data_IF_440406414869
#
_entry.id   IF_440406414869
#
_cell.length_a   1.000
_cell.length_b   1.000
_cell.length_c   1.000
_cell.angle_alpha   90.00
_cell.angle_beta   90.00
_cell.angle_gamma   90.00
#
_symmetry.space_group_name_H-M   'P 1'
#
loop_
_entity.id
_entity.type
_entity.pdbx_description
1 polymer ?
#
# COMPACT_ATOMS: atom_id res chain seq x y z
N UNK A 1 0.66 9.73 1.09
CA UNK A 1 2.24 8.85 1.83
C UNK A 1 2.10 9.41 3.34
N UNK A 2 1.68 8.43 4.15
CA UNK A 2 1.60 9.09 5.74
C UNK A 2 2.71 9.47 6.34
N UNK A 3 2.90 9.88 7.10
CA UNK A 3 4.00 10.43 8.17
C UNK A 3 3.83 10.22 9.48
N UNK A 4 4.65 10.18 10.48
CA UNK A 4 4.74 10.07 11.72
C UNK A 4 6.22 10.16 11.93
N UNK A 5 6.69 11.28 12.79
CA UNK A 5 8.21 11.45 13.15
C UNK A 5 9.23 11.29 11.81
N UNK A 6 9.26 11.86 10.49
CA UNK A 6 10.05 11.28 9.45
C UNK A 6 10.79 12.59 9.11
N UNK A 7 11.15 13.43 9.85
CA UNK A 7 11.51 14.86 9.31
C UNK A 7 13.02 14.89 8.64
N UNK A 8 13.58 13.68 9.31
CA UNK A 8 14.59 13.46 8.86
C UNK A 8 14.90 12.45 7.06
N UNK A 9 13.73 11.83 7.11
CA UNK A 9 13.47 11.51 5.61
C UNK A 9 12.55 12.58 4.47
N UNK A 10 12.33 13.04 5.01
CA UNK A 10 10.83 13.84 4.19
C UNK A 10 11.56 14.47 3.11
N UNK A 11 12.41 15.40 3.00
CA UNK A 11 12.52 15.98 1.93
C UNK A 11 13.33 15.52 1.03
N UNK A 12 14.11 14.09 1.74
CA UNK A 12 15.00 13.48 0.57
C UNK A 12 13.94 12.34 -0.36
N UNK A 13 12.99 11.69 0.29
CA UNK A 13 12.19 10.76 -0.28
C UNK A 13 10.85 11.89 -1.29
N UNK A 14 10.71 12.87 -0.57
CA UNK A 14 10.04 14.01 -1.63
C UNK A 14 10.58 14.17 -3.33
N UNK A 15 11.59 14.67 -3.06
CA UNK A 15 13.00 14.76 -4.52
C UNK A 15 12.73 13.41 -4.65
N UNK A 16 13.50 12.58 -4.25
CA UNK A 16 13.21 11.27 -5.34
C UNK A 16 11.98 10.90 -5.41
N UNK A 17 10.42 10.99 -5.48
CA UNK A 17 9.20 10.81 -5.75
C UNK A 17 9.46 11.21 -7.32
N UNK A 18 9.93 12.66 -6.96
CA UNK A 18 9.63 13.58 -8.18
C UNK A 18 10.57 13.75 -9.39
N UNK A 19 12.11 12.99 -8.77
CA UNK A 19 12.50 12.78 -10.13
C UNK A 19 12.18 11.38 -10.79
N UNK A 20 11.23 10.69 -10.11
CA UNK A 20 10.78 9.46 -10.72
C UNK A 20 9.73 9.27 -11.50
N UNK A 21 8.89 10.50 -11.22
CA UNK A 21 7.21 10.42 -11.38
C UNK A 21 7.40 12.18 -11.57
N UNK A 22 7.65 12.94 -12.19
CA UNK A 22 7.73 14.45 -12.65
C UNK A 22 6.37 14.87 -12.28
N UNK A 23 5.42 14.35 -12.88
CA UNK A 23 4.20 14.83 -13.27
C UNK A 23 3.21 14.07 -12.30
N UNK A 24 3.84 13.49 -10.92
CA UNK A 24 2.81 13.40 -10.06
C UNK A 24 2.12 14.35 -8.93
N UNK A 25 1.49 14.15 -8.26
CA UNK A 25 0.60 14.78 -7.24
C UNK A 25 1.12 14.13 -5.55
N UNK A 26 1.53 14.59 -4.88
CA UNK A 26 2.37 14.09 -3.92
C UNK A 26 1.06 14.61 -2.95
N UNK A 27 0.68 13.93 -1.59
CA UNK A 27 -0.08 14.44 -0.85
C UNK A 27 0.98 13.62 0.67
N UNK A 28 1.25 14.57 1.71
CA UNK A 28 1.96 13.71 2.51
C UNK A 28 0.36 14.28 3.62
N UNK A 29 0.31 13.12 4.19
CA UNK A 29 -0.62 12.98 5.82
C UNK A 29 0.12 12.87 7.00
N UNK A 30 0.05 14.32 7.44
CA UNK A 30 0.96 14.19 8.79
C UNK A 30 0.49 14.02 9.94
N UNK A 31 0.60 12.55 11.16
CA UNK A 31 -0.20 12.16 12.10
C UNK A 31 0.06 12.77 13.35
N UNK A 32 0.32 14.40 12.80
CA UNK A 32 0.53 15.41 14.25
C UNK A 32 2.08 15.26 14.76
N UNK A 33 2.87 15.47 13.53
CA UNK A 33 4.31 14.63 14.18
C UNK A 33 4.66 15.57 14.95
N UNK A 34 6.19 15.78 16.59
CA UNK A 34 6.19 16.29 17.31
C UNK A 34 7.45 17.06 16.71
N UNK A 35 8.12 15.83 15.54
CA UNK A 35 9.55 16.26 15.11
C UNK A 35 9.59 17.35 14.19
N UNK A 36 8.75 18.92 13.79
CA UNK A 36 8.62 19.08 12.61
C UNK A 36 8.35 18.61 11.27
N UNK A 37 8.23 17.39 11.06
CA UNK A 37 7.95 17.00 10.34
C UNK A 37 6.71 17.66 9.06
N UNK A 38 5.92 17.70 9.75
CA UNK A 38 4.69 18.60 8.94
C UNK A 38 4.98 19.85 8.64
N UNK A 39 5.74 20.94 9.37
CA UNK A 39 6.38 22.23 9.28
C UNK A 39 7.04 21.93 7.88
N UNK A 40 7.95 20.91 7.90
CA UNK A 40 8.89 20.79 7.09
C UNK A 40 7.83 20.62 5.61
N UNK A 41 7.25 19.57 5.65
CA UNK A 41 6.56 19.17 4.57
C UNK A 41 5.51 20.58 3.64
N UNK A 42 4.73 21.51 4.56
CA UNK A 42 4.68 22.66 4.11
C UNK A 42 5.38 23.98 3.66
N UNK A 43 6.99 23.50 4.07
CA UNK A 43 7.94 24.58 3.62
C UNK A 43 8.12 24.12 1.75
N UNK A 44 8.19 22.20 1.85
CA UNK A 44 8.52 21.79 0.56
C UNK A 44 7.18 22.23 -0.43
N UNK A 45 6.35 22.42 -0.40
CA UNK A 45 5.42 23.35 -1.56
C UNK A 45 5.60 24.27 -2.53
N UNK A 46 6.03 25.15 -1.89
CA UNK A 46 6.93 26.15 -2.55
C UNK A 46 8.26 25.40 -3.88
N UNK A 47 8.50 25.06 -3.46
CA UNK A 47 9.47 23.93 -4.29
C UNK A 47 8.33 22.82 -5.31
N UNK A 48 7.54 22.39 -4.62
CA UNK A 48 6.86 21.03 -5.16
C UNK A 48 5.59 21.72 -5.38
N UNK A 49 4.77 22.17 -6.71
CA UNK A 49 3.53 22.79 -6.49
C UNK A 49 2.00 21.76 -6.37
N UNK A 50 2.48 20.57 -6.93
CA UNK A 50 1.72 19.29 -6.63
C UNK A 50 1.69 18.93 -5.42
N UNK A 51 2.53 18.88 -4.46
CA UNK A 51 2.74 18.74 -3.17
C UNK A 51 1.77 19.18 -2.14
N UNK A 52 0.77 18.35 -1.51
CA UNK A 52 -0.73 18.92 -0.61
C UNK A 52 -0.22 18.31 0.60
N UNK A 53 -0.32 18.78 1.19
CA UNK A 53 -0.07 18.37 2.84
C UNK A 53 -1.00 18.41 3.78
N UNK A 54 -2.03 17.28 4.63
CA UNK A 54 -2.60 16.64 5.61
C UNK A 54 -2.11 16.98 6.27
N UNK A 55 -2.76 17.35 7.57
CA UNK A 55 -2.36 18.01 8.94
C UNK A 55 -3.36 16.57 9.87
N UNK A 56 -3.23 15.86 10.74
CA UNK A 56 -4.57 15.40 11.09
C UNK A 56 -4.02 15.74 13.10
N UNK A 57 -4.94 15.69 13.79
CA UNK A 57 -4.82 15.97 14.83
C UNK A 57 -3.58 15.24 15.91
N UNK A 58 -4.12 14.34 15.51
CA UNK A 58 -2.36 13.05 16.51
C UNK A 58 -1.95 11.99 15.75
N UNK A 59 -1.32 10.80 16.07
CA UNK A 59 -1.04 9.74 15.68
C UNK A 59 -2.61 9.05 15.73
N UNK A 60 -3.37 8.93 14.33
CA UNK A 60 -4.28 8.43 14.35
C UNK A 60 -4.52 6.68 13.93
N UNK A 61 -3.26 6.33 13.55
CA UNK A 61 -3.08 5.15 13.04
C UNK A 61 -2.53 4.99 11.46
N UNK A 62 -2.04 4.58 10.67
CA UNK A 62 -1.57 4.22 9.62
C UNK A 62 -2.71 4.09 8.71
N UNK A 63 -3.74 2.44 8.95
CA UNK A 63 -4.99 2.18 8.11
C UNK A 63 -5.50 3.51 7.54
N UNK A 64 -6.10 4.26 8.61
CA UNK A 64 -7.11 5.27 8.36
C UNK A 64 -5.93 6.43 7.61
N UNK A 65 -4.94 6.86 7.92
CA UNK A 65 -4.38 7.74 7.26
C UNK A 65 -4.37 7.68 6.16
N UNK A 66 -4.23 6.35 5.40
CA UNK A 66 -4.44 5.64 4.07
C UNK A 66 -6.03 6.21 3.51
N UNK A 67 -7.00 5.38 4.53
CA UNK A 67 -8.53 6.05 3.69
C UNK A 67 -9.13 7.36 4.34
N UNK A 68 -8.01 8.09 4.23
CA UNK A 68 -7.99 9.48 4.46
C UNK A 68 -7.65 10.13 2.68
N UNK A 69 -6.26 9.62 2.68
CA UNK A 69 -5.46 9.33 1.38
C UNK A 69 -6.47 9.36 0.12
N UNK A 70 -6.91 7.89 0.33
CA UNK A 70 -8.09 7.70 -0.98
C UNK A 70 -9.46 8.47 -1.15
N UNK A 71 -9.82 8.76 0.50
CA UNK A 71 -10.82 9.84 -0.16
C UNK A 71 -10.49 11.21 -0.86
N UNK A 72 -9.01 11.49 -0.16
CA UNK A 72 -8.87 12.61 -1.46
C UNK A 72 -8.41 12.82 -2.54
N UNK A 73 -7.89 11.18 -3.12
CA UNK A 73 -7.56 11.30 -3.91
C UNK A 73 -8.71 10.84 -5.41
N UNK A 74 -10.14 10.32 -4.45
CA UNK A 74 -11.70 10.13 -4.83
C UNK A 74 -11.99 11.46 -5.34
N UNK A 75 -12.22 12.30 -4.22
CA UNK A 75 -12.49 13.99 -4.79
C UNK A 75 -11.77 14.83 -5.85
N UNK A 76 -10.18 14.36 -5.71
CA UNK A 76 -9.68 15.05 -6.89
C UNK A 76 -9.53 14.40 -7.97
N UNK A 77 -10.61 13.81 -8.21
CA UNK A 77 -10.30 12.94 -9.28
C UNK A 77 -9.40 11.88 -10.41
N UNK A 78 -8.39 11.66 -9.50
CA UNK A 78 -7.28 10.81 -9.34
C UNK A 78 -7.26 9.27 -10.39
N UNK A 79 -6.50 9.20 -11.53
CA UNK A 79 -7.24 8.12 -11.88
C UNK A 79 -6.53 6.80 -11.66
N UNK A 80 -5.22 7.02 -10.90
CA UNK A 80 -4.03 6.25 -10.67
C UNK A 80 -3.47 6.61 -8.84
N UNK A 81 -4.05 6.06 -8.05
CA UNK A 81 -3.15 6.47 -6.82
C UNK A 81 -1.96 5.61 -6.07
N UNK A 82 -1.00 5.94 -5.57
CA UNK A 82 -0.27 5.38 -5.16
C UNK A 82 -0.14 5.22 -3.54
N UNK A 83 0.20 3.92 -3.28
CA UNK A 83 0.40 4.08 -1.66
C UNK A 83 1.77 3.39 -1.28
N UNK A 84 2.42 4.11 -0.57
CA UNK A 84 3.98 3.81 0.16
C UNK A 84 4.38 4.95 1.76
N UNK A 85 5.45 4.40 2.19
CA UNK A 85 6.14 5.16 3.16
C UNK A 85 6.53 5.86 3.30
N UNK A 86 7.09 6.75 3.58
CA UNK A 86 8.18 7.97 3.82
C UNK A 86 9.82 7.48 3.98
N UNK A 87 10.05 5.98 4.75
CA UNK A 87 11.59 5.44 5.38
C UNK A 87 12.26 5.18 4.31
N UNK A 88 12.29 5.38 2.67
CA UNK A 88 12.79 4.84 1.63
C UNK A 88 12.89 3.22 1.93
N UNK A 89 12.15 2.01 2.64
CA UNK A 89 11.61 0.89 2.66
C UNK A 89 11.23 0.73 1.22
N UNK A 90 9.89 1.46 1.05
CA UNK A 90 9.59 1.46 -0.46
C UNK A 90 10.39 2.83 -1.28
N UNK A 91 11.20 2.27 -2.31
CA UNK A 91 12.06 2.85 -2.90
C UNK A 91 11.19 3.45 -4.15
N UNK A 92 11.49 5.01 -4.27
CA UNK A 92 10.37 5.25 -5.34
C UNK A 92 10.73 5.66 -7.16
N UNK A 93 12.11 4.64 -7.41
CA UNK A 93 12.58 4.02 -8.29
C UNK A 93 11.51 2.87 -8.77
N UNK A 94 10.59 2.66 -8.02
CA UNK A 94 10.03 1.29 -8.48
C UNK A 94 8.33 1.96 -9.21
N UNK A 95 8.42 3.24 -8.85
CA UNK A 95 7.27 3.88 -9.39
C UNK A 95 7.12 3.95 -10.58
N UNK A 96 7.82 3.93 -11.69
CA UNK A 96 7.66 4.08 -12.82
C UNK A 96 7.20 2.77 -13.24
N UNK A 97 7.73 1.63 -12.91
CA UNK A 97 7.69 0.07 -13.04
C UNK A 97 5.89 -0.43 -12.19
N UNK A 98 5.30 -0.01 -10.99
CA UNK A 98 4.63 -0.42 -10.93
C UNK A 98 2.91 0.67 -11.81
N UNK A 99 3.68 2.12 -11.62
CA UNK A 99 2.18 2.79 -13.13
C UNK A 99 2.05 2.38 -14.34
N UNK A 100 3.36 1.45 -14.91
CA UNK A 100 3.79 0.69 -16.45
C UNK A 100 2.75 -0.56 -15.78
N UNK A 101 3.03 -1.31 -14.90
CA UNK A 101 1.89 -2.71 -14.66
C UNK A 101 0.93 -2.26 -14.27
N UNK A 102 0.01 -0.94 -14.01
CA UNK A 102 -1.19 -0.86 -13.71
C UNK A 102 -1.93 -0.32 -15.07
N UNK A 103 -1.25 -0.67 -16.69
CA UNK A 103 -1.79 -0.37 -17.48
C UNK A 103 -2.95 -1.37 -17.90
N UNK A 104 -2.56 -2.81 -17.75
CA UNK A 104 -3.23 -4.02 -17.56
C UNK A 104 -3.24 -4.49 -16.28
N UNK A 105 -3.33 -4.14 -15.15
CA UNK A 105 -4.20 -4.55 -13.90
C UNK A 105 -4.81 -3.16 -13.26
N UNK A 106 -5.29 -3.69 -12.45
CA UNK A 106 -6.24 -2.99 -11.53
C UNK A 106 -5.44 -2.36 -10.50
N UNK A 107 -5.31 -3.35 -9.51
CA UNK A 107 -3.99 -3.23 -8.10
C UNK A 107 -2.74 -4.06 -9.15
N UNK A 108 -1.86 -3.06 -8.67
CA UNK A 108 -0.51 -3.56 -8.40
C UNK A 108 0.35 -3.63 -7.21
N UNK A 109 1.37 -4.66 -6.76
CA UNK A 109 1.67 -4.44 -5.63
C UNK A 109 3.26 -5.08 -5.75
N UNK A 110 4.12 -3.87 -4.84
CA UNK A 110 5.72 -4.05 -4.79
C UNK A 110 6.16 -5.42 -3.96
N UNK A 111 6.25 -6.29 -4.55
CA UNK A 111 6.61 -7.99 -3.88
C UNK A 111 7.51 -8.15 -3.86
N UNK A 112 7.87 -8.39 -2.36
CA UNK A 112 9.10 -9.25 -1.85
C UNK A 112 9.35 -10.46 -2.24
N UNK A 113 8.39 -11.34 -2.28
CA UNK A 113 8.27 -12.28 -2.45
C UNK A 113 7.76 -13.33 -3.93
N UNK A 114 7.46 -12.51 -5.37
CA UNK A 114 7.80 -12.62 -6.66
C UNK A 114 9.48 -13.21 -6.62
N UNK A 115 9.60 -13.41 -8.13
CA UNK A 115 10.99 -13.80 -8.34
C UNK A 115 11.85 -12.88 -9.00
N UNK A 116 12.81 -12.12 -8.16
CA UNK A 116 13.27 -11.05 -8.29
C UNK A 116 13.04 -10.15 -6.96
N UNK A 117 12.33 -10.36 -6.14
CA UNK A 117 11.86 -9.45 -5.15
C UNK A 117 13.30 -9.83 -3.60
N UNK A 118 12.99 -8.81 -2.93
CA UNK A 118 14.32 -9.28 -1.82
C UNK A 118 13.99 -8.42 -0.82
N UNK A 119 14.54 -8.87 0.16
CA UNK A 119 14.47 -8.05 1.24
C UNK A 119 15.95 -8.33 1.90
N UNK A 120 17.30 -7.55 1.48
CA UNK A 120 18.05 -7.35 1.96
C UNK A 120 18.05 -7.00 3.68
N UNK A 121 19.30 -7.17 4.48
CA UNK A 121 19.46 -6.74 6.05
C UNK A 121 18.41 -7.23 7.03
N UNK A 122 17.35 -7.62 6.35
CA UNK A 122 16.26 -8.32 7.28
C UNK A 122 17.38 -9.84 8.25
N UNK A 123 17.14 -9.69 9.24
CA UNK A 123 17.48 -10.39 10.35
C UNK A 123 16.27 -11.66 10.02
N UNK A 124 17.41 -13.03 10.18
CA UNK A 124 16.42 -14.31 10.00
C UNK A 124 14.78 -14.62 10.88
N UNK A 125 14.51 -14.06 11.81
CA UNK A 125 13.29 -14.17 12.37
C UNK A 125 12.41 -12.97 11.98
N UNK A 126 12.99 -11.92 11.50
CA UNK A 126 11.95 -11.70 11.11
C UNK A 126 11.78 -11.71 9.26
N UNK A 127 12.20 -12.67 8.36
CA UNK A 127 11.81 -13.03 7.31
C UNK A 127 11.04 -14.09 7.80
N UNK A 128 11.19 -14.59 8.54
CA UNK A 128 10.33 -16.41 9.21
C UNK A 128 8.81 -15.55 9.55
N UNK A 129 8.95 -15.00 10.54
CA UNK A 129 7.58 -14.37 11.01
C UNK A 129 6.97 -13.16 9.63
N UNK A 130 7.76 -12.62 9.20
CA UNK A 130 7.29 -11.58 7.74
C UNK A 130 6.77 -12.86 7.14
N UNK A 131 7.43 -14.24 6.72
CA UNK A 131 6.87 -15.22 5.41
C UNK A 131 5.81 -15.91 6.10
N UNK A 132 6.08 -16.50 7.14
CA UNK A 132 4.88 -17.13 7.85
C UNK A 132 3.61 -16.45 7.95
N UNK A 133 3.16 -15.60 8.44
CA UNK A 133 2.45 -14.52 8.39
C UNK A 133 1.40 -14.13 7.23
N UNK A 134 2.19 -14.05 5.80
CA UNK A 134 2.03 -13.73 4.47
C UNK A 134 1.35 -14.94 4.15
N UNK A 135 2.10 -16.15 4.43
CA UNK A 135 2.22 -17.47 3.87
C UNK A 135 0.50 -17.93 4.36
N UNK A 136 0.62 -17.58 5.75
CA UNK A 136 -1.04 -17.85 6.36
C UNK A 136 -1.91 -16.94 5.67
N UNK A 137 -1.91 -15.92 5.89
CA UNK A 137 -2.86 -14.86 5.21
C UNK A 137 -3.65 -15.26 3.91
N UNK A 138 -2.44 -15.21 3.31
CA UNK A 138 -2.81 -15.55 1.56
C UNK A 138 -3.48 -17.47 1.63
N UNK A 139 -3.48 -18.23 2.49
CA UNK A 139 -3.49 -19.85 1.93
C UNK A 139 -4.44 -19.59 3.00
N UNK A 140 -5.35 -18.80 3.98
CA UNK A 140 -6.91 -18.86 5.03
C UNK A 140 -7.66 -18.10 4.03
N UNK A 141 -7.35 -17.43 3.08
CA UNK A 141 -7.78 -16.31 2.25
C UNK A 141 -8.19 -16.52 0.73
N UNK A 142 -7.34 -17.39 0.57
CA UNK A 142 -6.71 -18.14 -0.90
C UNK A 142 -6.72 -16.78 -1.93
N UNK A 143 -5.79 -15.89 -1.50
CA UNK A 143 -5.55 -14.47 -2.03
C UNK A 143 -3.81 -15.86 -3.53
N UNK A 144 -4.52 -15.04 -4.64
CA UNK A 144 -3.61 -15.64 -6.29
C UNK A 144 -2.00 -14.68 -5.98
N UNK A 145 -2.11 -14.07 -5.27
CA UNK A 145 -0.63 -12.93 -4.56
C UNK A 145 0.51 -13.79 -3.73
N UNK A 146 1.17 -13.20 -3.76
CA UNK A 146 2.89 -14.02 -3.06
C UNK A 146 2.73 -13.22 -1.84
N UNK A 147 2.53 -11.68 -2.12
CA UNK A 147 2.73 -10.79 -1.25
C UNK A 147 1.83 -10.06 -0.40
N UNK A 148 0.76 -10.16 0.22
CA UNK A 148 -0.77 -9.59 0.59
C UNK A 148 -0.08 -8.69 1.88
N UNK A 149 0.97 -8.68 2.20
CA UNK A 149 1.12 -7.68 3.27
C UNK A 149 1.86 -6.53 2.54
N UNK A 150 2.29 -6.27 2.19
CA UNK A 150 3.34 -5.16 1.14
C UNK A 150 2.22 -4.04 1.22
N UNK A 151 3.18 -2.72 1.64
CA UNK A 151 1.97 -1.11 1.11
C UNK A 151 2.70 -0.43 1.24
N UNK A 152 3.38 -1.03 -0.64
CA UNK A 152 3.75 -0.55 -1.89
C UNK A 152 2.70 -0.79 -2.94
N UNK A 153 1.64 -0.01 -2.99
CA UNK A 153 0.81 -0.39 -3.92
C UNK A 153 0.48 0.61 -4.95
N UNK A 154 -0.21 0.46 -6.10
CA UNK A 154 -0.56 1.07 -7.25
C UNK A 154 -1.99 0.63 -7.34
N UNK A 155 -3.07 1.91 -7.12
CA UNK A 155 -4.65 1.75 -7.64
C UNK A 155 -4.93 2.05 -8.91
N UNK A 156 -5.66 1.21 -9.33
CA UNK A 156 -7.02 2.23 -10.49
C UNK A 156 -8.18 2.82 -9.40
N UNK A 157 -8.51 3.83 -9.83
CA UNK A 157 -9.53 4.51 -9.09
C UNK A 157 -10.83 3.33 -9.37
N UNK A 158 -10.89 2.97 -9.64
CA UNK A 158 -12.62 1.85 -9.89
C UNK A 158 -12.23 1.02 -8.50
N UNK A 159 -10.94 0.77 -8.10
CA UNK A 159 -10.55 -0.23 -7.23
C UNK A 159 -10.93 0.37 -5.96
N UNK A 160 -10.47 1.70 -5.81
CA UNK A 160 -10.38 2.37 -4.53
C UNK A 160 -11.94 2.63 -4.05
N UNK A 161 -12.57 2.92 -5.26
CA UNK A 161 -14.56 3.28 -5.18
C UNK A 161 -14.95 2.25 -4.80
N UNK A 162 -14.34 1.05 -5.08
CA UNK A 162 -15.09 -0.37 -5.00
C UNK A 162 -14.86 -0.26 -3.04
N UNK A 163 -13.76 -0.38 -2.70
CA UNK A 163 -13.58 -0.56 -0.98
C UNK A 163 -14.76 0.23 -0.38
N UNK A 164 -15.23 -0.41 0.55
CA UNK A 164 -15.61 0.11 1.77
C UNK A 164 -14.79 0.87 2.53
N UNK A 165 -14.69 1.67 2.26
CA UNK A 165 -13.96 2.66 3.10
C UNK A 165 -14.31 2.82 4.89
N UNK A 166 -15.58 3.34 4.64
CA UNK A 166 -16.11 3.42 6.16
C UNK A 166 -16.38 2.41 7.13
N UNK A 167 -16.43 1.21 6.71
CA UNK A 167 -16.14 -0.25 7.28
C UNK A 167 -14.36 -0.60 7.33
N UNK A 168 -13.29 0.20 6.77
CA UNK A 168 -11.80 -0.58 7.60
C UNK A 168 -11.28 0.41 8.23
N UNK A 169 -11.48 -0.23 9.61
CA UNK A 169 -10.76 0.42 10.95
C UNK A 169 -9.33 -0.47 11.65
N UNK A 170 -8.81 -0.89 10.30
CA UNK A 170 -7.38 -1.98 10.40
C UNK A 170 -5.97 -1.04 10.58
N UNK A 171 -5.54 -1.50 11.26
CA UNK A 171 -4.27 -0.70 11.23
C UNK A 171 -2.72 -2.03 10.74
N UNK A 172 -1.76 -1.35 10.18
CA UNK A 172 -0.85 -1.81 9.39
C UNK A 172 -1.05 -3.02 8.75
N UNK A 173 -0.38 -4.33 8.93
CA UNK A 173 -0.82 -5.15 8.10
C UNK A 173 -1.64 -6.13 7.69
N UNK A 174 -2.89 -5.51 9.14
CA UNK A 174 -4.51 -6.18 8.35
C UNK A 174 -5.01 -5.59 8.00
N UNK A 175 -4.68 -3.99 7.92
CA UNK A 175 -5.14 -2.75 6.10
C UNK A 175 -4.72 -3.66 5.54
N UNK A 176 -3.44 -3.85 4.97
CA UNK A 176 -2.91 -4.37 3.74
C UNK A 176 -3.83 -5.56 3.44
N UNK A 177 -3.58 -6.56 3.96
CA UNK A 177 -4.72 -7.69 3.61
C UNK A 177 -5.89 -7.46 3.62
N UNK A 178 -6.85 -6.48 4.05
CA UNK A 178 -7.99 -6.55 3.28
C UNK A 178 -8.25 -5.33 2.30
N UNK A 179 -7.18 -4.41 2.22
CA UNK A 179 -7.36 -3.81 0.44
C UNK A 179 -7.31 -5.19 -0.87
N UNK A 180 -6.49 -5.84 -0.47
CA UNK A 180 -5.74 -6.92 -1.26
C UNK A 180 -7.25 -8.28 -1.42
N UNK A 181 -7.83 -8.29 -0.22
CA UNK A 181 -8.78 -9.07 0.03
C UNK A 181 -9.93 -8.07 -0.69
N UNK A 182 -9.96 -7.22 -0.91
CA UNK A 182 -11.23 -6.57 -1.35
C UNK A 182 -11.42 -6.96 -2.61
N UNK A 183 -10.03 -6.12 -3.29
CA UNK A 183 -9.99 -6.28 -4.22
C UNK A 183 -10.32 -7.71 -5.42
N UNK A 184 -9.39 -8.69 -4.78
CA UNK A 184 -9.64 -9.94 -5.50
C UNK A 184 -11.30 -10.58 -5.20
N UNK A 185 -11.64 -10.34 -4.40
CA UNK A 185 -13.02 -10.78 -4.11
C UNK A 185 -14.15 -9.49 -4.87
N UNK A 186 -13.89 -8.45 -4.96
CA UNK A 186 -14.44 -8.04 -6.21
C UNK A 186 -14.46 -8.16 -7.58
N UNK A 187 -13.11 -9.15 -7.90
CA UNK A 187 -12.73 -9.67 -9.77
C UNK A 187 -11.97 -9.05 -9.88
N UNK A 188 -11.38 -7.92 -9.57
CA UNK A 188 -9.84 -7.09 -10.06
C UNK A 188 -8.73 -7.69 -10.41
N UNK A 189 -8.35 -7.36 -11.40
CA UNK A 189 -6.97 -7.51 -11.68
C UNK A 189 -6.08 -7.47 -11.08
N UNK A 190 -4.93 -8.03 -10.17
CA UNK A 190 -3.98 -8.23 -9.09
C UNK A 190 -2.86 -8.34 -9.41
N UNK A 191 -1.64 -7.99 -10.22
CA UNK A 191 -0.63 -8.07 -10.43
C UNK A 191 0.53 -7.78 -9.53
N UNK A 192 1.72 -8.43 -9.29
CA UNK A 192 3.12 -8.51 -8.50
C UNK A 192 4.42 -8.15 -9.21
N UNK A 193 4.80 -6.38 -9.15
CA UNK A 193 6.38 -6.19 -9.32
C UNK A 193 6.74 -6.48 -8.28
N UNK A 194 8.43 -7.19 -8.54
CA UNK A 194 9.65 -7.35 -7.53
C UNK A 194 10.34 -5.85 -7.42
N UNK A 195 10.24 -5.84 -5.99
CA UNK A 195 11.00 -4.96 -5.16
C UNK A 195 12.08 -5.41 -4.87
N UNK A 196 12.95 -4.65 -4.32
CA UNK A 196 13.85 -4.95 -3.50
C UNK A 196 13.68 -4.07 -2.12
N UNK A 197 13.52 -4.57 -1.19
CA UNK A 197 12.72 -4.11 0.29
C UNK A 197 13.73 -3.95 1.46
N UNK A 198 15.11 -3.00 1.08
CA UNK A 198 15.59 -2.58 2.77
C UNK A 198 15.29 -2.77 3.91
N UNK A 199 15.92 -2.78 4.56
CA UNK A 199 15.60 -2.52 6.39
C UNK A 199 15.40 -1.17 6.28
N UNK A 200 15.08 -0.33 6.74
CA UNK A 200 14.78 1.13 7.38
C UNK A 200 16.69 1.89 8.15
N UNK A 201 16.86 2.74 7.19
CA UNK A 201 18.27 3.11 7.60
C UNK A 201 18.17 3.88 8.79
N UNK A 202 17.20 4.77 9.40
CA UNK A 202 16.84 5.57 9.70
C UNK A 202 15.41 5.86 10.78
N UNK A 203 15.52 5.51 12.17
CA UNK A 203 14.18 5.53 12.71
C UNK A 203 14.00 3.80 13.47
N UNK A 204 13.04 3.40 14.62
CA UNK A 204 12.69 2.26 14.98
C UNK A 204 11.55 1.55 14.29
N UNK A 205 11.71 0.27 14.21
CA UNK A 205 11.00 -0.43 13.68
C UNK A 205 9.94 -0.08 14.40
N UNK A 206 8.73 0.10 13.92
CA UNK A 206 6.83 -0.22 14.56
C UNK A 206 6.28 -1.36 14.30
N UNK A 207 7.17 -2.56 14.61
CA UNK A 207 6.72 -3.93 14.22
C UNK A 207 6.09 -4.62 15.41
N UNK A 208 5.04 -4.35 16.54
CA UNK A 208 4.86 -4.68 17.82
C UNK A 208 4.21 -6.33 17.23
N UNK A 209 3.91 -7.00 18.55
CA UNK A 209 3.43 -8.42 18.50
C UNK A 209 1.67 -8.15 18.28
N UNK A 210 1.63 -6.76 18.61
CA UNK A 210 -0.21 -6.88 18.74
C UNK A 210 -0.86 -6.52 17.29
N UNK A 211 0.44 -5.77 16.19
CA UNK A 211 -0.05 -5.73 15.04
C UNK A 211 0.24 -7.09 14.74
N UNK A 212 1.12 -8.10 14.47
CA UNK A 212 0.75 -9.67 14.07
C UNK A 212 -0.38 -10.21 15.12
N UNK A 213 -0.23 -9.93 15.61
CA UNK A 213 -1.81 -10.97 16.50
C UNK A 213 -3.09 -10.02 15.78
N UNK A 214 -3.40 -8.81 15.45
CA UNK A 214 -4.66 -7.68 15.06
C UNK A 214 -4.72 -9.02 13.26
N UNK A 215 -3.35 -8.84 12.96
CA UNK A 215 -3.43 -9.55 11.15
C UNK A 215 -3.99 -10.68 11.55
N UNK A 216 -3.62 -11.39 12.33
CA UNK A 216 -4.12 -13.01 12.48
C UNK A 216 -5.42 -13.11 12.72
N UNK A 217 -6.09 -12.24 14.04
CA UNK A 217 -7.38 -12.84 14.23
C UNK A 217 -8.17 -11.79 13.19
N UNK A 218 -7.84 -10.59 12.21
CA UNK A 218 -8.39 -10.56 11.25
C UNK A 218 -8.25 -11.59 10.33
N UNK A 219 -7.97 -12.29 9.69
CA UNK A 219 -7.53 -13.57 9.18
C UNK A 219 -8.65 -14.72 9.01
N UNK A 220 -8.71 -14.74 10.48
CA UNK A 220 -9.54 -15.78 11.07
C UNK A 220 -11.14 -15.37 10.53
N UNK A 221 -11.27 -13.69 11.39
CA UNK A 221 -12.99 -13.53 11.01
C UNK A 221 -13.54 -13.28 9.72
N UNK A 222 -12.57 -13.08 8.99
CA UNK A 222 -12.48 -12.52 7.67
C UNK A 222 -12.95 -14.35 7.03
N UNK A 223 -12.32 -15.13 6.85
CA UNK A 223 -12.69 -16.56 6.60
C UNK A 223 -14.07 -16.98 7.05
N UNK A 224 -14.17 -16.52 8.06
CA UNK A 224 -15.43 -17.32 9.21
C UNK A 224 -16.32 -16.60 9.11
N UNK A 225 -16.23 -14.97 8.76
CA UNK A 225 -17.80 -14.10 8.29
C UNK A 225 -17.80 -13.73 7.07
N UNK A 226 -16.98 -14.69 6.22
CA UNK A 226 -16.78 -14.33 4.93
C UNK A 226 -18.00 -15.44 3.98
N UNK A 227 -19.15 -16.10 4.54
CA UNK A 227 -20.15 -16.96 3.80
C UNK A 227 -21.19 -15.89 3.24
N UNK A 228 -21.48 -15.04 3.37
CA UNK A 228 -23.05 -14.40 2.79
C UNK A 228 -22.10 -13.69 2.01
N UNK A 229 -22.26 -13.52 0.79
CA UNK A 229 -22.21 -12.43 -0.25
C UNK A 229 -21.04 -12.70 -1.18
N UNK A 230 -21.15 -13.79 -2.27
CA UNK A 230 -20.37 -14.18 -3.58
C UNK A 230 -20.99 -14.92 -4.80
N UNK A 231 -21.57 -13.99 -5.37
CA UNK A 231 -21.53 -14.30 -6.97
C UNK A 231 -20.22 -14.39 -7.84
N UNK A 232 -19.63 -15.93 -7.60
CA UNK A 232 -18.97 -15.95 -8.85
C UNK A 232 -19.30 -15.07 -10.21
N UNK A 233 -18.71 -14.45 -11.06
CA UNK A 233 -18.15 -14.46 -11.98
C UNK A 233 -17.17 -15.30 -12.73
N UNK A 234 -18.14 -15.89 -13.79
CA UNK A 234 -17.27 -16.82 -14.60
C UNK A 234 -15.76 -16.43 -15.41
N UNK A 235 -14.84 -17.26 -15.53
CA UNK A 235 -13.57 -16.52 -15.62
C UNK A 235 -14.49 -16.18 -17.30
N UNK A 236 -13.62 -14.81 -18.21
CA UNK A 236 -13.95 -14.56 -19.76
C UNK A 236 -12.70 -15.61 -20.61
N UNK A 237 -13.42 -16.22 -21.25
CA UNK A 237 -12.73 -17.07 -21.98
C UNK A 237 -12.09 -16.08 -23.36
N UNK A 238 -10.57 -15.87 -23.59
CA UNK A 238 -10.00 -15.46 -24.37
C UNK A 238 -10.09 -16.56 -25.71
N UNK A 239 -11.30 -16.40 -26.40
CA UNK A 239 -11.62 -16.92 -27.72
C UNK A 239 -12.48 -15.92 -28.48
N UNK A 240 -11.78 -15.22 -28.92
CA UNK A 240 -12.03 -14.41 -30.07
C UNK A 240 -11.52 -13.24 -30.40
N UNK A 241 -10.00 -13.23 -30.89
CA UNK A 241 -9.49 -12.32 -31.93
C UNK A 241 -8.09 -13.31 -32.60
N UNK A 242 -8.85 -14.09 -33.56
CA UNK A 242 -8.19 -14.71 -34.92
C UNK A 242 -9.34 -15.00 -36.01
N UNK A 243 -9.23 -13.96 -36.77
CA UNK A 243 -10.21 -14.12 -38.11
C UNK A 243 -10.81 -12.62 -38.42
N UNK A 244 -9.92 -11.83 -38.80
CA UNK A 244 -10.55 -10.47 -40.05
C UNK A 244 -9.15 -10.10 -40.14
#
# INVERSE_FOLDING_TARGET
>A
MPTYNESENLAAIVAAIYAALPDTALLVIDDGSPDGTGELADGLRARYPTLDVMHRQGKLGLGTAYVEGFRYALRHDYAIVFEMDADFSHDPRYLPALLAAAGDADLVIGSRYVPGGQTPDWGFSRRLISGFGNIFARTILRLPVRDCTAGFKCYRRAVIEAFDLDAIRLEGYAFQIETVYQAYRKGFRIVEVPIVFPDRKIGTSKMSRDIVAEALGYVFRRRLGGGAHGARRAPISHDEVASS
#
